data_IF_668590874203
#
_entry.id   IF_668590874203
#
_cell.length_a   1.000
_cell.length_b   1.000
_cell.length_c   1.000
_cell.angle_alpha   90.00
_cell.angle_beta   90.00
_cell.angle_gamma   90.00
#
_symmetry.space_group_name_H-M   'P 1'
#
loop_
_entity.id
_entity.type
_entity.pdbx_description
1 polymer ?
#
# COMPACT_ATOMS: atom_id res chain seq x y z
N UNK A 1 -77.59 -44.99 39.30
CA UNK A 1 -76.13 -46.20 38.63
C UNK A 1 -76.09 -46.28 37.28
N UNK A 2 -74.79 -45.98 37.24
CA UNK A 2 -74.09 -45.76 36.16
C UNK A 2 -73.99 -44.78 35.16
N UNK A 3 -73.15 -44.17 35.52
CA UNK A 3 -71.66 -44.12 34.57
C UNK A 3 -71.82 -43.34 33.28
N UNK A 4 -70.78 -42.60 32.74
CA UNK A 4 -70.14 -42.67 31.67
C UNK A 4 -69.11 -41.22 31.96
N UNK A 5 -67.92 -42.12 31.98
CA UNK A 5 -66.59 -41.01 31.69
C UNK A 5 -66.64 -39.83 30.26
N UNK A 6 -66.39 -38.64 30.60
CA UNK A 6 -66.06 -37.91 29.31
C UNK A 6 -64.76 -37.15 29.58
N UNK A 7 -63.87 -37.63 28.37
CA UNK A 7 -62.29 -36.74 28.97
C UNK A 7 -62.28 -35.48 28.26
N UNK A 8 -61.95 -34.60 28.46
CA UNK A 8 -62.03 -33.32 27.79
C UNK A 8 -60.60 -33.10 27.59
N UNK A 9 -59.95 -32.81 26.31
CA UNK A 9 -59.00 -32.57 26.06
C UNK A 9 -58.57 -30.79 26.24
N UNK A 10 -58.01 -30.87 26.84
CA UNK A 10 -57.06 -28.78 27.08
C UNK A 10 -55.78 -28.99 26.82
N UNK A 11 -55.92 -28.19 26.29
CA UNK A 11 -54.48 -27.88 25.39
C UNK A 11 -53.68 -26.75 26.36
N UNK A 12 -53.07 -26.50 26.61
CA UNK A 12 -52.04 -25.86 27.43
C UNK A 12 -51.39 -24.98 26.65
N UNK A 13 -51.73 -23.78 26.84
CA UNK A 13 -50.73 -22.82 26.22
C UNK A 13 -49.09 -22.73 26.87
N UNK A 14 -48.22 -22.96 26.32
CA UNK A 14 -46.75 -22.70 26.77
C UNK A 14 -46.28 -21.29 25.79
N UNK A 15 -45.91 -20.23 27.00
CA UNK A 15 -45.25 -19.06 26.67
C UNK A 15 -43.87 -19.48 26.59
N UNK A 16 -43.04 -19.56 25.57
CA UNK A 16 -41.20 -19.57 25.24
C UNK A 16 -41.31 -18.59 24.60
N UNK A 17 -40.26 -17.41 25.44
CA UNK A 17 -39.74 -16.64 25.01
C UNK A 17 -38.27 -16.50 24.46
N UNK A 18 -38.58 -15.88 23.22
CA UNK A 18 -37.50 -16.12 22.21
C UNK A 18 -35.99 -15.42 22.67
N UNK A 19 -35.35 -16.25 23.07
CA UNK A 19 -34.08 -16.00 23.16
C UNK A 19 -33.45 -15.75 21.35
N UNK A 20 -33.07 -14.13 21.39
CA UNK A 20 -32.36 -14.16 20.06
C UNK A 20 -30.84 -14.64 20.16
N UNK A 21 -30.70 -15.87 19.59
CA UNK A 21 -29.04 -16.40 19.57
C UNK A 21 -28.64 -15.30 18.28
N UNK A 22 -27.15 -14.50 18.56
CA UNK A 22 -26.61 -13.73 17.67
C UNK A 22 -26.33 -14.76 16.58
N UNK A 23 -26.44 -14.25 14.97
CA UNK A 23 -26.20 -15.05 14.00
C UNK A 23 -24.31 -15.59 14.22
N UNK A 24 -24.06 -17.18 14.20
CA UNK A 24 -22.66 -17.29 13.89
C UNK A 24 -21.64 -16.78 12.83
N UNK A 25 -20.42 -16.11 13.47
CA UNK A 25 -19.77 -15.18 12.92
C UNK A 25 -19.20 -16.49 11.40
N UNK A 26 -18.66 -16.03 10.66
CA UNK A 26 -18.22 -16.77 9.15
C UNK A 26 -17.18 -17.53 9.89
N UNK A 27 -16.87 -18.58 10.03
CA UNK A 27 -15.82 -19.21 10.49
C UNK A 27 -14.48 -19.08 9.52
N UNK A 28 -13.27 -18.70 9.45
CA UNK A 28 -12.41 -17.94 8.69
C UNK A 28 -11.71 -19.37 7.98
N UNK A 29 -12.42 -19.23 6.66
CA UNK A 29 -11.40 -19.66 5.61
C UNK A 29 -9.72 -20.13 5.80
N UNK A 30 -9.14 -21.19 6.04
CA UNK A 30 -8.28 -21.17 6.18
C UNK A 30 -7.06 -19.91 5.60
N UNK A 31 -6.04 -19.52 6.24
CA UNK A 31 -5.31 -18.23 5.96
C UNK A 31 -4.41 -18.85 4.54
N UNK A 32 -3.97 -18.15 3.57
CA UNK A 32 -2.90 -18.92 2.42
C UNK A 32 -1.56 -18.97 3.26
N UNK A 33 -1.18 -20.50 2.43
CA UNK A 33 -0.32 -21.12 3.08
C UNK A 33 1.23 -20.26 3.35
N UNK A 34 2.16 -20.75 4.48
CA UNK A 34 3.69 -19.93 4.37
C UNK A 34 3.75 -19.44 3.17
N UNK A 35 4.63 -18.17 3.15
CA UNK A 35 4.99 -17.11 2.11
C UNK A 35 5.64 -18.23 1.59
N UNK A 36 5.55 -18.57 0.50
CA UNK A 36 6.86 -19.33 -0.69
C UNK A 36 7.17 -18.05 -0.87
N UNK A 37 8.46 -18.38 -1.58
CA UNK A 37 9.42 -17.38 -2.18
C UNK A 37 8.77 -17.00 -3.49
N UNK A 38 8.47 -15.76 -3.54
CA UNK A 38 7.66 -14.80 -5.09
C UNK A 38 8.15 -15.93 -5.90
N UNK A 39 7.12 -16.97 -6.96
CA UNK A 39 8.12 -17.20 -7.86
C UNK A 39 8.81 -16.62 -8.91
N UNK A 40 9.75 -17.27 -9.12
CA UNK A 40 10.78 -16.66 -9.96
C UNK A 40 11.02 -16.41 -11.75
N UNK A 41 9.08 -16.10 -11.69
CA UNK A 41 8.86 -16.28 -13.01
C UNK A 41 8.82 -14.77 -13.57
N UNK A 42 9.72 -14.50 -14.93
CA UNK A 42 9.49 -13.69 -15.10
C UNK A 42 8.38 -13.08 -15.27
N UNK A 43 8.35 -11.56 -15.65
CA UNK A 43 6.96 -10.21 -15.59
C UNK A 43 6.11 -11.16 -16.02
N UNK A 44 4.83 -11.29 -16.49
CA UNK A 44 4.04 -11.35 -17.24
C UNK A 44 4.34 -10.31 -18.70
N UNK A 45 4.14 -10.90 -20.10
CA UNK A 45 4.23 -10.02 -21.12
C UNK A 45 3.69 -8.45 -21.35
N UNK A 46 3.99 -7.76 -21.83
CA UNK A 46 3.85 -6.51 -21.97
C UNK A 46 1.84 -6.34 -22.99
N UNK A 47 1.04 -6.14 -23.03
CA UNK A 47 -0.06 -5.88 -23.75
C UNK A 47 0.48 -4.92 -24.97
N UNK A 48 -0.07 -5.21 -26.09
CA UNK A 48 0.28 -4.41 -27.62
C UNK A 48 -0.41 -3.18 -26.93
N UNK A 49 0.60 -2.42 -27.97
CA UNK A 49 1.17 -0.99 -27.72
C UNK A 49 -0.57 -0.52 -28.95
N UNK A 50 -1.40 0.80 -28.07
CA UNK A 50 -2.12 1.77 -28.73
C UNK A 50 -1.19 2.43 -29.60
N UNK A 51 -2.16 2.93 -30.85
CA UNK A 51 -1.49 4.36 -31.64
C UNK A 51 -0.74 5.13 -31.21
N UNK A 52 0.17 5.41 -31.83
CA UNK A 52 1.15 6.37 -31.26
C UNK A 52 1.92 5.96 -29.56
N UNK A 53 1.99 4.58 -29.09
CA UNK A 53 2.81 4.61 -27.99
C UNK A 53 4.01 3.63 -28.72
N UNK A 54 4.76 3.98 -27.23
CA UNK A 54 6.17 3.04 -27.82
C UNK A 54 6.47 2.72 -26.50
N UNK A 55 7.28 1.86 -26.28
CA UNK A 55 8.13 1.05 -25.06
C UNK A 55 9.04 1.85 -24.66
N UNK A 56 9.90 2.23 -23.50
CA UNK A 56 11.43 2.49 -23.44
C UNK A 56 11.45 1.40 -21.36
N UNK A 57 13.12 1.53 -21.78
CA UNK A 57 13.40 0.85 -20.71
C UNK A 57 14.18 1.33 -19.83
N UNK A 58 13.98 1.57 -18.37
CA UNK A 58 14.90 2.40 -17.69
C UNK A 58 15.04 1.25 -15.95
N UNK A 59 16.34 1.49 -15.36
CA UNK A 59 16.60 0.18 -14.11
C UNK A 59 17.78 0.63 -13.81
N UNK A 60 18.49 -0.29 -12.76
CA UNK A 60 19.68 -0.39 -12.25
C UNK A 60 20.49 -0.29 -13.67
N UNK A 61 21.56 0.69 -13.37
CA UNK A 61 22.68 1.08 -14.30
C UNK A 61 23.77 -0.38 -14.06
N UNK A 62 23.96 -0.66 -12.75
CA UNK A 62 24.58 -1.88 -12.06
C UNK A 62 23.79 -2.63 -10.88
N UNK A 63 24.42 -3.56 -10.90
CA UNK A 63 23.67 -4.57 -10.03
C UNK A 63 23.67 -3.81 -8.21
N UNK A 64 22.79 -4.42 -7.24
CA UNK A 64 22.60 -3.69 -6.00
C UNK A 64 23.08 -4.81 -4.95
N UNK A 65 23.32 -4.82 -4.10
CA UNK A 65 23.12 -5.88 -3.20
C UNK A 65 23.09 -5.23 -1.61
N UNK A 66 21.26 -5.55 -1.49
CA UNK A 66 20.54 -4.56 -0.21
C UNK A 66 21.33 -5.01 1.29
N UNK A 67 21.33 -4.00 1.75
CA UNK A 67 21.69 -4.68 3.47
C UNK A 67 20.99 -3.68 4.27
N UNK A 68 19.96 -4.44 5.01
CA UNK A 68 19.09 -3.77 6.06
C UNK A 68 19.44 -2.68 7.05
N UNK A 69 19.35 -1.36 7.12
CA UNK A 69 20.26 -0.81 8.13
C UNK A 69 19.89 -1.14 9.30
N UNK A 70 20.74 -0.70 10.30
CA UNK A 70 20.67 -0.53 12.05
C UNK A 70 19.85 -1.99 12.36
N UNK A 71 20.70 -2.96 12.10
CA UNK A 71 20.04 -4.54 12.34
C UNK A 71 18.64 -4.62 11.90
N UNK A 72 18.08 -3.58 11.13
CA UNK A 72 16.36 -4.31 10.60
C UNK A 72 16.31 -5.61 9.51
N UNK A 73 15.18 -5.65 8.55
CA UNK A 73 14.70 -7.08 8.04
C UNK A 73 14.32 -6.50 6.32
N UNK A 74 14.51 -4.67 6.51
CA UNK A 74 13.53 -4.32 5.30
C UNK A 74 15.03 -3.27 5.34
N UNK A 75 15.23 -2.82 3.54
CA UNK A 75 16.20 -1.50 3.15
C UNK A 75 14.94 -0.96 2.03
N UNK A 76 15.03 0.50 1.89
CA UNK A 76 14.45 0.83 0.83
C UNK A 76 15.59 2.19 0.40
N UNK A 77 15.63 1.62 -0.76
CA UNK A 77 16.67 2.12 -1.69
C UNK A 77 16.09 2.68 -2.72
N UNK A 78 16.46 4.15 -2.74
CA UNK A 78 16.29 4.83 -4.23
C UNK A 78 17.26 5.00 -4.85
N UNK A 79 16.62 4.88 -6.17
CA UNK A 79 17.82 4.96 -7.34
C UNK A 79 17.29 6.13 -8.59
N UNK A 80 18.37 6.83 -9.04
CA UNK A 80 17.82 7.84 -10.22
C UNK A 80 18.33 6.98 -11.26
N UNK A 81 16.95 7.01 -11.96
CA UNK A 81 17.06 6.07 -13.09
C UNK A 81 16.41 7.36 -14.47
N UNK A 82 16.57 7.19 -15.69
CA UNK A 82 16.49 8.09 -16.75
C UNK A 82 16.10 7.52 -18.22
N UNK A 83 14.88 8.15 -18.37
CA UNK A 83 14.18 7.30 -19.75
C UNK A 83 15.18 8.77 -20.72
N UNK A 84 15.38 9.10 -20.46
CA UNK A 84 16.59 10.27 -21.67
C UNK A 84 15.30 11.21 -22.37
N UNK A 85 14.33 11.23 -22.11
CA UNK A 85 13.28 12.49 -22.93
C UNK A 85 13.63 13.29 -22.94
N UNK A 86 14.09 13.87 -24.45
CA UNK A 86 14.01 15.24 -24.80
C UNK A 86 12.83 16.04 -25.03
N UNK A 87 11.73 15.20 -25.11
CA UNK A 87 10.38 15.75 -25.88
C UNK A 87 9.78 15.29 -24.79
N UNK A 88 8.39 16.30 -24.72
CA UNK A 88 7.32 15.76 -24.11
C UNK A 88 6.39 14.45 -23.98
N UNK A 89 6.11 13.85 -23.28
CA UNK A 89 5.42 12.57 -23.22
C UNK A 89 4.63 12.58 -22.49
N UNK A 90 4.06 11.54 -22.21
CA UNK A 90 2.41 10.78 -21.39
C UNK A 90 3.55 9.32 -20.71
N UNK A 91 3.33 9.29 -19.33
CA UNK A 91 3.82 7.66 -19.07
C UNK A 91 2.15 6.88 -19.14
N UNK A 92 1.80 6.01 -19.85
CA UNK A 92 0.36 5.25 -20.39
C UNK A 92 0.48 4.15 -19.57
N UNK A 93 1.66 3.80 -19.16
CA UNK A 93 1.45 2.50 -18.54
C UNK A 93 3.15 1.88 -18.12
N UNK A 94 3.18 1.55 -16.95
CA UNK A 94 4.60 0.38 -16.50
C UNK A 94 4.34 -1.04 -16.41
N UNK A 95 5.17 -1.74 -16.54
CA UNK A 95 5.51 -2.59 -16.19
C UNK A 95 6.92 -3.51 -15.96
N UNK A 96 6.84 -3.37 -14.40
CA UNK A 96 8.37 -3.27 -13.91
C UNK A 96 9.07 -4.83 -14.41
N UNK A 97 10.31 -4.92 -13.69
CA UNK A 97 11.12 -6.18 -14.90
C UNK A 97 12.14 -6.42 -13.24
N UNK A 98 11.37 -7.29 -12.26
CA UNK A 98 12.43 -7.73 -11.10
C UNK A 98 13.33 -8.75 -11.98
N UNK A 99 14.55 -8.57 -11.22
CA UNK A 99 16.01 -9.62 -11.37
C UNK A 99 15.23 -10.68 -10.37
N UNK A 100 15.26 -10.22 -9.05
CA UNK A 100 15.24 -10.79 -7.67
C UNK A 100 14.27 -10.70 -7.10
N UNK A 101 13.01 -11.03 -7.34
CA UNK A 101 12.24 -11.47 -6.82
C UNK A 101 11.65 -12.03 -5.78
N UNK A 102 12.87 -12.91 -5.53
CA UNK A 102 12.92 -13.33 -4.00
C UNK A 102 12.90 -11.95 -3.16
N UNK A 103 12.95 -10.98 -3.07
CA UNK A 103 13.93 -10.08 -1.99
C UNK A 103 13.30 -8.56 -2.38
N UNK A 104 12.88 -8.63 -3.73
CA UNK A 104 12.14 -7.08 -3.98
C UNK A 104 10.64 -7.09 -3.89
N UNK A 105 10.16 -6.70 -2.93
CA UNK A 105 9.00 -6.38 -2.09
C UNK A 105 7.85 -5.63 -2.95
N UNK A 106 8.00 -4.58 -3.03
CA UNK A 106 8.09 -3.43 -4.14
C UNK A 106 8.85 -2.53 -4.68
N UNK A 107 8.48 -1.96 -5.68
CA UNK A 107 8.82 -0.88 -6.66
C UNK A 107 8.07 0.43 -6.48
N UNK A 108 8.24 1.65 -6.59
CA UNK A 108 7.75 2.52 -6.64
C UNK A 108 8.57 3.82 -7.82
N UNK A 109 7.88 4.65 -8.38
CA UNK A 109 8.35 5.33 -9.50
C UNK A 109 7.96 6.91 -9.16
N UNK A 110 8.63 7.23 -8.97
CA UNK A 110 8.75 9.09 -8.63
C UNK A 110 9.20 9.89 -9.99
N UNK A 111 8.48 10.55 -10.45
CA UNK A 111 8.64 11.36 -11.37
C UNK A 111 9.34 12.75 -11.01
N UNK A 112 10.64 13.00 -11.12
CA UNK A 112 11.35 14.15 -10.97
C UNK A 112 10.80 15.52 -12.12
N UNK A 113 11.00 16.56 -11.48
CA UNK A 113 10.81 17.89 -12.62
C UNK A 113 12.46 18.21 -12.49
N UNK A 114 12.82 18.31 -13.96
CA UNK A 114 14.19 18.72 -13.76
C UNK A 114 15.24 19.45 -12.94
N UNK A 115 14.32 20.51 -12.21
CA UNK A 115 15.04 20.92 -10.69
C UNK A 115 15.54 19.71 -9.80
N UNK A 116 14.76 19.03 -9.16
CA UNK A 116 14.55 17.96 -8.47
C UNK A 116 15.42 16.81 -8.91
N UNK A 117 15.16 16.70 -10.30
CA UNK A 117 16.51 16.02 -11.06
C UNK A 117 17.60 15.76 -11.03
N UNK A 118 18.43 17.23 -10.98
CA UNK A 118 19.16 17.65 -9.91
C UNK A 118 19.56 17.75 -9.01
N UNK A 119 18.71 17.78 -7.83
CA UNK A 119 18.89 17.96 -6.28
C UNK A 119 19.15 15.93 -6.10
N UNK A 120 18.41 15.44 -6.99
CA UNK A 120 18.62 13.86 -6.77
C UNK A 120 19.74 13.34 -7.33
N UNK A 121 20.65 14.02 -8.29
CA UNK A 121 21.46 13.29 -9.15
C UNK A 121 23.03 14.06 -7.86
N UNK A 122 22.55 15.45 -6.80
CA UNK A 122 23.41 15.55 -6.09
C UNK A 122 23.43 14.42 -4.59
N UNK A 123 22.56 13.41 -4.04
CA UNK A 123 21.92 13.05 -3.04
C UNK A 123 22.57 12.19 -3.87
N UNK A 124 22.45 11.43 -4.82
CA UNK A 124 23.02 9.99 -5.56
C UNK A 124 24.69 10.08 -5.32
N UNK A 125 25.15 11.12 -6.05
CA UNK A 125 26.51 11.73 -6.15
C UNK A 125 27.10 11.58 -4.61
N UNK A 126 26.65 12.15 -3.53
CA UNK A 126 27.45 12.37 -2.49
C UNK A 126 26.93 11.34 -1.34
N UNK A 127 26.16 9.86 -1.60
CA UNK A 127 25.90 9.43 -1.14
C UNK A 127 26.83 8.02 -1.48
N UNK A 128 27.73 7.20 0.01
CA UNK A 128 28.52 5.99 -1.21
C UNK A 128 27.58 5.11 -1.42
N UNK A 129 28.17 4.33 -2.68
CA UNK A 129 27.25 3.29 -2.78
C UNK A 129 26.31 3.65 -3.95
N UNK A 130 25.34 2.79 -4.38
CA UNK A 130 24.44 2.82 -5.70
C UNK A 130 23.44 3.39 -4.89
N UNK A 131 22.94 4.45 -5.47
CA UNK A 131 21.10 4.75 -4.67
C UNK A 131 21.64 5.54 -3.43
N UNK A 132 20.59 5.87 -2.96
CA UNK A 132 20.41 6.34 -1.21
C UNK A 132 19.44 5.86 -0.55
N UNK A 133 19.77 5.65 0.51
CA UNK A 133 18.39 5.34 1.57
C UNK A 133 17.00 6.58 1.67
N UNK A 134 16.24 5.62 1.60
CA UNK A 134 14.70 6.72 1.51
C UNK A 134 13.53 5.77 2.18
N UNK A 135 12.97 6.90 3.17
CA UNK A 135 12.01 6.11 3.75
C UNK A 135 10.86 7.36 3.90
N UNK A 136 9.61 6.48 3.70
CA UNK A 136 8.34 7.05 3.30
C UNK A 136 8.10 8.24 2.33
N UNK A 137 9.18 8.82 1.44
CA UNK A 137 9.38 9.34 0.02
C UNK A 137 10.69 9.31 -0.44
N UNK A 138 10.99 9.88 -1.52
CA UNK A 138 12.27 9.93 -2.39
C UNK A 138 13.54 10.39 -1.98
N UNK A 139 13.32 11.22 -0.60
CA UNK A 139 14.38 11.86 0.19
C UNK A 139 14.85 13.10 -0.72
N UNK A 140 14.52 13.29 -1.58
CA UNK A 140 14.82 14.63 -2.56
C UNK A 140 13.30 15.63 -2.12
N UNK A 141 14.02 17.15 -2.07
CA UNK A 141 13.48 18.23 -1.34
C UNK A 141 12.01 18.40 -2.64
N UNK A 142 10.74 18.79 -2.01
CA UNK A 142 9.65 18.60 -2.68
C UNK A 142 8.71 17.71 -3.06
N UNK A 143 7.92 18.19 -3.78
CA UNK A 143 6.67 17.21 -4.39
C UNK A 143 7.06 16.43 -5.59
N UNK A 144 7.37 15.44 -4.95
CA UNK A 144 7.47 14.33 -6.24
C UNK A 144 6.61 13.79 -6.86
N UNK A 145 6.17 13.44 -7.88
CA UNK A 145 5.03 13.17 -8.59
C UNK A 145 5.19 11.03 -8.56
N UNK A 146 4.44 10.41 -7.95
CA UNK A 146 4.16 9.01 -7.82
C UNK A 146 3.44 8.42 -9.37
N UNK A 147 3.98 8.11 -10.26
CA UNK A 147 3.52 7.81 -11.10
C UNK A 147 3.48 6.08 -11.74
N UNK A 148 4.48 5.72 -10.93
CA UNK A 148 3.90 4.43 -10.93
C UNK A 148 4.16 3.15 -9.90
N UNK A 149 3.47 2.11 -9.18
CA UNK A 149 4.27 0.92 -8.13
C UNK A 149 3.82 -0.14 -9.23
N UNK A 150 4.82 -1.12 -8.10
CA UNK A 150 4.48 -2.69 -8.92
C UNK A 150 4.66 -3.16 -7.32
N UNK A 151 3.85 -4.26 -6.97
CA UNK A 151 4.04 -5.45 -6.32
C UNK A 151 4.47 -7.05 -6.61
N UNK A 152 4.62 -7.87 -6.12
CA UNK A 152 5.21 -9.48 -6.45
C UNK A 152 3.53 -10.04 -7.73
N UNK A 153 4.02 -10.64 -8.60
CA UNK A 153 2.90 -10.94 -9.45
C UNK A 153 2.05 -10.07 -10.27
N UNK A 154 2.46 -8.60 -9.87
CA UNK A 154 1.55 -7.60 -10.53
C UNK A 154 2.04 -7.94 -12.07
N UNK A 155 1.18 -7.95 -13.36
CA UNK A 155 2.00 -7.73 -14.68
C UNK A 155 1.77 -5.95 -15.24
N UNK A 156 1.44 -5.60 -16.45
CA UNK A 156 1.56 -4.18 -16.49
C UNK A 156 0.76 -3.56 -16.18
N UNK A 157 0.50 -2.73 -15.55
CA UNK A 157 -0.25 -1.24 -15.14
C UNK A 157 -0.64 -0.61 -16.37
N UNK A 158 -1.87 -0.60 -16.90
CA UNK A 158 -2.22 -0.01 -18.08
C UNK A 158 -3.07 1.36 -17.21
N UNK A 159 -2.82 3.09 -17.67
CA UNK A 159 -3.59 3.49 -17.88
C UNK A 159 -4.99 3.83 -18.42
N UNK A 160 -6.09 4.32 -18.54
CA UNK A 160 -6.94 4.12 -18.55
C UNK A 160 -7.15 4.82 -20.24
N UNK A 161 -8.02 5.07 -21.14
CA UNK A 161 -7.77 5.34 -22.75
C UNK A 161 -8.04 6.64 -22.66
N UNK A 162 -7.10 7.53 -23.25
CA UNK A 162 -6.84 9.23 -23.61
C UNK A 162 -6.39 9.57 -22.45
N UNK A 163 -5.74 9.30 -21.53
CA UNK A 163 -5.11 9.42 -19.67
C UNK A 163 -3.41 9.17 -19.64
N UNK A 164 -2.88 9.72 -19.07
CA UNK A 164 -1.39 9.61 -18.87
C UNK A 164 -0.88 10.37 -17.70
N UNK A 165 0.39 9.79 -16.89
CA UNK A 165 1.17 11.02 -16.13
C UNK A 165 1.74 11.78 -16.82
N UNK A 166 1.95 13.02 -16.97
CA UNK A 166 2.42 14.15 -17.99
C UNK A 166 3.95 13.79 -17.90
N UNK A 167 4.88 13.44 -18.34
CA UNK A 167 6.38 13.44 -18.28
C UNK A 167 7.01 14.71 -19.52
N UNK A 168 7.50 15.95 -18.70
CA UNK A 168 8.34 17.02 -19.11
C UNK A 168 9.32 16.62 -19.60
N UNK A 169 10.48 16.87 -20.88
CA UNK A 169 11.70 17.12 -21.05
C UNK A 169 12.28 16.83 -20.01
N UNK A 170 13.59 16.34 -20.18
CA UNK A 170 14.31 16.24 -19.06
C UNK A 170 13.94 15.54 -17.75
N UNK A 171 12.74 14.74 -17.64
CA UNK A 171 12.05 14.50 -16.27
C UNK A 171 12.72 13.23 -16.26
N UNK A 172 13.49 13.01 -15.16
CA UNK A 172 14.21 11.84 -14.36
C UNK A 172 13.08 11.08 -13.50
N UNK A 173 13.50 9.57 -13.22
CA UNK A 173 12.70 9.01 -12.28
C UNK A 173 13.77 8.69 -10.96
N UNK A 174 12.58 8.88 -9.66
CA UNK A 174 13.40 8.19 -8.52
C UNK A 174 12.34 6.72 -8.60
N UNK A 175 14.03 6.19 -8.75
CA UNK A 175 12.86 4.20 -8.19
C UNK A 175 13.05 4.39 -7.01
N UNK A 176 12.35 3.75 -6.14
CA UNK A 176 12.73 3.27 -4.96
C UNK A 176 11.94 1.92 -4.94
N UNK A 177 12.80 1.13 -4.36
CA UNK A 177 12.55 -0.61 -4.22
C UNK A 177 12.81 -0.66 -2.54
N UNK A 178 11.90 -1.40 -2.13
CA UNK A 178 11.71 -2.18 -0.82
C UNK A 178 12.03 -3.39 -0.77
N UNK A 179 13.48 -3.59 -0.22
CA UNK A 179 13.92 -5.00 0.34
C UNK A 179 14.07 -5.75 0.90
N UNK A 180 12.76 -6.77 0.96
CA UNK A 180 12.36 -7.71 2.17
C UNK A 180 13.18 -9.03 2.30
N UNK A 181 14.36 -8.93 2.72
CA UNK A 181 15.30 -9.46 3.60
C UNK A 181 15.35 -10.62 4.57
N UNK A 182 13.99 -11.16 4.83
CA UNK A 182 13.34 -12.03 5.40
C UNK A 182 13.29 -13.27 4.22
N UNK A 183 12.77 -12.47 3.40
CA UNK A 183 12.71 -13.25 1.88
C UNK A 183 14.00 -14.04 1.77
N UNK A 184 15.15 -13.52 1.49
CA UNK A 184 16.20 -14.00 1.20
C UNK A 184 16.67 -15.37 1.93
N UNK A 185 15.91 -15.95 2.56
CA UNK A 185 16.21 -17.78 3.14
C UNK A 185 17.49 -17.50 4.47
N UNK A 186 18.24 -17.98 3.80
CA UNK A 186 19.65 -17.73 5.19
C UNK A 186 20.08 -16.37 5.33
N UNK A 187 19.57 -15.75 4.96
CA UNK A 187 19.82 -14.36 5.54
C UNK A 187 21.09 -13.75 4.66
N UNK A 188 20.83 -14.41 3.81
CA UNK A 188 22.28 -13.79 2.37
C UNK A 188 21.43 -12.67 1.35
N UNK A 189 21.45 -11.53 1.41
CA UNK A 189 21.13 -10.33 -0.03
C UNK A 189 21.93 -11.30 -0.81
N UNK A 190 21.21 -11.66 -1.87
CA UNK A 190 21.97 -11.40 -3.56
C UNK A 190 20.94 -10.29 -3.84
N UNK A 191 22.12 -10.22 -5.24
CA UNK A 191 22.40 -8.82 -6.05
C UNK A 191 20.80 -8.73 -6.96
N UNK A 192 20.70 -7.66 -7.15
CA UNK A 192 19.00 -7.29 -7.51
C UNK A 192 19.84 -6.09 -8.75
N UNK A 193 19.40 -6.19 -10.02
CA UNK A 193 19.25 -5.44 -11.07
C UNK A 193 17.77 -5.23 -11.78
N UNK A 194 16.38 -4.75 -10.85
CA UNK A 194 15.49 -4.85 -11.56
C UNK A 194 15.66 -3.27 -12.13
N UNK A 195 14.16 -2.85 -13.25
CA UNK A 195 13.93 -1.79 -13.75
C UNK A 195 12.16 -2.06 -14.18
N UNK A 196 11.73 -1.32 -15.29
CA UNK A 196 10.98 -0.93 -15.77
C UNK A 196 11.06 -0.99 -17.29
N UNK A 197 9.86 -1.18 -18.08
CA UNK A 197 9.47 -1.05 -19.04
C UNK A 197 8.16 0.16 -18.98
N UNK A 198 8.72 0.95 -19.72
CA UNK A 198 7.75 2.63 -19.75
C UNK A 198 6.90 1.80 -20.98
N UNK A 199 5.70 2.69 -20.63
CA UNK A 199 4.83 3.05 -22.55
C UNK A 199 4.58 4.48 -22.13
N UNK A 200 5.34 4.84 -23.32
CA UNK A 200 4.94 6.39 -23.31
C UNK A 200 3.99 6.62 -24.64
N UNK A 201 3.54 7.56 -24.91
CA UNK A 201 3.03 8.23 -25.92
C UNK A 201 3.52 10.07 -26.17
N UNK A 202 3.82 9.82 -26.93
CA UNK A 202 4.59 11.30 -27.26
C UNK A 202 3.28 12.60 -27.31
N UNK A 203 4.12 13.82 -26.74
CA UNK A 203 2.98 14.76 -26.02
C UNK A 203 1.78 15.82 -27.24
N UNK A 204 2.06 15.26 -27.82
CA UNK A 204 0.98 15.31 -29.23
C UNK A 204 -0.37 14.53 -29.16
N UNK A 205 -0.25 13.66 -28.55
CA UNK A 205 -1.47 12.76 -28.28
C UNK A 205 -2.52 13.30 -26.83
N UNK A 206 -2.08 14.45 -26.78
CA UNK A 206 -3.44 15.39 -26.43
C UNK A 206 -3.78 14.21 -25.01
N UNK A 207 -3.11 13.75 -24.50
CA UNK A 207 -4.29 12.98 -23.11
C UNK A 207 -4.16 14.07 -21.88
N UNK A 208 -5.45 13.19 -20.97
CA UNK A 208 -5.45 14.10 -19.92
C UNK A 208 -4.21 13.67 -18.76
N UNK A 209 -3.50 14.77 -18.28
CA UNK A 209 -2.58 14.45 -16.91
C UNK A 209 -3.52 13.98 -15.76
N UNK A 210 -2.93 12.85 -15.08
CA UNK A 210 -2.96 12.11 -14.00
C UNK A 210 -2.03 12.59 -12.73
N UNK A 211 -2.56 12.68 -11.57
CA UNK A 211 -1.80 12.34 -10.61
C UNK A 211 -2.58 11.53 -9.52
N UNK A 212 -1.80 10.77 -8.70
CA UNK A 212 -2.20 10.21 -7.61
C UNK A 212 -2.53 10.92 -6.17
N UNK A 213 -2.96 10.38 -5.67
CA UNK A 213 -4.09 10.89 -4.54
C UNK A 213 -3.78 9.72 -3.18
N UNK A 214 -3.56 10.44 -2.09
CA UNK A 214 -3.48 9.42 -1.24
C UNK A 214 -4.81 9.69 0.11
N UNK A 215 -5.06 8.33 0.76
CA UNK A 215 -6.12 8.49 1.44
C UNK A 215 -5.20 7.86 3.00
N UNK A 216 -4.72 8.65 4.56
CA UNK A 216 -4.11 7.74 5.09
C UNK A 216 -4.73 7.41 6.42
N UNK A 217 -4.64 6.65 7.26
CA UNK A 217 -5.02 6.37 8.66
C UNK A 217 -3.64 6.01 9.48
N UNK A 218 -4.14 6.28 10.80
CA UNK A 218 -2.96 6.02 11.52
C UNK A 218 -2.94 4.36 12.03
N UNK A 219 -2.11 4.12 12.13
CA UNK A 219 -2.30 2.79 12.92
C UNK A 219 -1.76 2.38 14.58
N UNK A 220 -2.74 2.26 15.09
CA UNK A 220 -2.54 1.85 16.60
C UNK A 220 -3.00 0.57 17.20
N UNK A 221 -2.10 -0.86 16.76
CA UNK A 221 -2.80 -2.25 17.02
C UNK A 221 -1.88 -2.63 18.38
N UNK A 222 -2.62 -3.02 19.23
CA UNK A 222 -2.17 -3.43 20.24
C UNK A 222 -1.20 -4.72 20.06
N UNK A 223 -0.23 -4.54 21.23
CA UNK A 223 0.27 -5.75 20.90
C UNK A 223 -0.33 -6.87 20.92
N UNK A 224 0.08 -8.11 20.33
CA UNK A 224 -0.86 -9.12 20.37
C UNK A 224 -1.11 -10.16 21.56
N UNK A 225 -2.18 -10.80 21.40
CA UNK A 225 -2.88 -11.12 22.97
C UNK A 225 -1.71 -12.46 23.66
N UNK A 226 -1.43 -11.93 24.87
CA UNK A 226 0.00 -12.97 25.56
C UNK A 226 1.08 -12.07 25.18
N UNK A 227 1.56 -11.42 24.30
CA UNK A 227 2.45 -10.70 24.04
C UNK A 227 3.28 -10.31 24.76
N UNK A 228 4.42 -10.12 25.71
CA UNK A 228 5.44 -9.37 26.45
C UNK A 228 6.54 -8.99 25.83
N UNK A 229 7.14 -7.61 26.65
CA UNK A 229 8.46 -7.14 26.33
C UNK A 229 8.25 -5.52 26.20
N UNK A 230 9.29 -4.95 26.13
CA UNK A 230 9.36 -3.33 26.04
C UNK A 230 8.81 -2.95 24.93
N UNK A 231 8.66 -3.36 23.47
CA UNK A 231 8.05 -3.00 22.33
C UNK A 231 6.83 -2.95 22.58
N UNK A 232 6.17 -3.65 23.28
CA UNK A 232 4.37 -3.75 23.40
C UNK A 232 4.24 -2.59 24.37
N UNK A 233 4.96 -1.42 24.65
CA UNK A 233 4.54 -0.01 25.06
C UNK A 233 4.67 0.81 23.81
N UNK A 234 3.71 2.04 23.42
CA UNK A 234 3.42 2.39 22.14
C UNK A 234 4.90 3.80 22.58
N UNK A 235 5.17 4.13 23.24
CA UNK A 235 6.16 5.14 23.21
C UNK A 235 7.48 4.25 22.85
N UNK A 236 7.91 3.84 23.55
CA UNK A 236 8.61 2.67 22.26
C UNK A 236 8.55 1.94 21.50
N UNK A 237 7.27 1.44 21.15
CA UNK A 237 7.40 1.23 19.78
C UNK A 237 7.57 2.12 18.79
N UNK A 238 6.80 3.47 18.57
CA UNK A 238 7.62 5.09 18.07
C UNK A 238 9.16 5.07 18.06
N UNK A 239 9.49 5.06 19.41
CA UNK A 239 11.33 5.35 19.37
C UNK A 239 12.02 4.19 18.16
N UNK A 240 11.68 2.94 18.35
CA UNK A 240 12.22 2.08 17.73
C UNK A 240 11.72 2.36 16.09
N UNK A 241 10.45 2.64 15.41
CA UNK A 241 10.05 2.97 14.65
C UNK A 241 11.46 4.40 13.94
N UNK A 242 11.19 5.23 14.84
CA UNK A 242 12.31 6.76 14.73
C UNK A 242 13.59 6.37 14.10
N UNK A 243 14.03 5.20 14.87
CA UNK A 243 15.32 4.68 15.31
C UNK A 243 15.86 3.81 14.18
N UNK A 244 15.00 2.82 13.78
CA UNK A 244 14.81 2.40 12.32
C UNK A 244 14.60 2.95 11.09
N UNK A 245 14.33 3.94 10.99
CA UNK A 245 13.71 4.45 9.42
C UNK A 245 13.79 5.81 9.26
N UNK A 246 14.55 6.79 10.58
CA UNK A 246 14.71 8.54 10.67
C UNK A 246 13.58 8.62 11.62
N UNK A 247 14.04 10.46 12.14
CA UNK A 247 13.36 10.76 12.37
C UNK A 247 11.60 11.10 12.07
N UNK A 248 11.87 11.34 10.97
CA UNK A 248 10.91 11.84 10.29
C UNK A 248 9.15 10.81 9.74
N UNK A 249 10.07 9.49 10.32
CA UNK A 249 8.90 8.72 10.22
C UNK A 249 8.24 8.19 11.69
N UNK A 250 9.01 8.78 12.71
CA UNK A 250 8.59 8.93 13.79
C UNK A 250 7.49 9.56 14.21
N UNK A 251 7.52 10.97 13.10
CA UNK A 251 6.85 12.13 13.32
C UNK A 251 5.49 11.86 12.43
N UNK A 252 5.44 11.12 11.38
CA UNK A 252 4.35 10.70 10.50
C UNK A 252 3.67 10.11 11.63
N UNK A 253 3.99 9.13 12.54
CA UNK A 253 2.97 8.37 13.75
C UNK A 253 1.90 9.31 14.57
N UNK A 254 2.79 10.40 14.67
CA UNK A 254 1.86 11.72 15.96
C UNK A 254 1.44 12.39 14.83
N UNK A 255 1.88 12.68 13.39
CA UNK A 255 0.64 13.44 12.61
C UNK A 255 -0.20 13.24 11.83
N UNK A 256 -0.39 11.84 12.04
CA UNK A 256 -1.36 10.73 11.66
C UNK A 256 -2.07 11.01 12.90
N UNK A 257 -1.98 10.68 13.96
CA UNK A 257 -2.62 10.81 15.15
C UNK A 257 -3.62 11.92 15.46
N UNK A 258 -2.57 12.92 15.06
CA UNK A 258 -2.93 14.50 15.15
C UNK A 258 -4.30 15.25 14.92
N UNK A 259 -3.88 14.41 13.12
CA UNK A 259 -4.86 14.78 12.29
C UNK A 259 -6.38 13.86 12.03
N UNK A 260 -6.14 12.81 12.22
CA UNK A 260 -7.32 11.50 12.38
C UNK A 260 -8.12 11.71 13.58
N UNK A 261 -7.02 12.21 14.49
CA UNK A 261 -8.04 11.86 16.05
C UNK A 261 -7.88 13.00 16.76
N UNK A 262 -7.35 14.41 16.59
CA UNK A 262 -6.65 15.31 17.55
C UNK A 262 -6.04 15.24 18.59
N UNK A 263 -4.71 13.93 18.40
CA UNK A 263 -3.79 13.86 19.21
C UNK A 263 -4.12 12.74 20.00
N UNK A 264 -5.12 11.84 20.02
CA UNK A 264 -5.77 10.89 20.82
C UNK A 264 -5.90 9.96 19.81
N UNK A 265 -4.44 8.64 20.61
CA UNK A 265 -4.28 7.19 20.05
C UNK A 265 -5.88 6.73 19.84
N UNK A 266 -6.22 5.42 19.05
CA UNK A 266 -7.10 4.99 18.98
C UNK A 266 -6.55 3.77 19.05
N UNK A 267 -6.47 2.35 19.81
CA UNK A 267 -5.71 1.61 19.80
C UNK A 267 -6.49 0.26 19.58
N UNK A 268 -6.42 -0.25 18.33
CA UNK A 268 -7.33 -1.20 17.90
C UNK A 268 -7.40 -1.58 16.67
N UNK A 269 -8.20 -3.20 16.21
CA UNK A 269 -8.23 -3.60 15.05
C UNK A 269 -8.19 -2.71 13.87
N UNK A 270 -8.90 -2.25 13.76
CA UNK A 270 -9.73 -1.29 12.15
C UNK A 270 -9.10 -0.02 12.98
N UNK A 271 -8.69 1.02 12.36
CA UNK A 271 -7.97 2.19 11.97
C UNK A 271 -8.86 3.00 11.18
N UNK A 272 -9.14 4.20 11.33
CA UNK A 272 -10.00 4.88 9.94
C UNK A 272 -9.31 6.40 10.01
N UNK A 273 -9.64 7.58 8.53
CA UNK A 273 -9.33 8.32 8.65
C UNK A 273 -10.46 9.42 7.98
N UNK A 274 -10.69 10.93 8.02
CA UNK A 274 -11.71 11.31 7.01
C UNK A 274 -10.15 12.19 6.76
N UNK A 275 -10.49 12.30 5.38
CA UNK A 275 -9.74 13.53 5.12
C UNK A 275 -10.45 14.22 4.31
N UNK A 276 -9.87 15.57 3.54
CA UNK A 276 -10.90 16.27 3.01
C UNK A 276 -9.88 15.83 1.48
N UNK A 277 -10.95 16.19 0.03
CA UNK A 277 -10.26 15.58 -1.04
C UNK A 277 -8.80 16.87 -1.12
N UNK A 278 -8.23 16.01 -1.92
CA UNK A 278 -6.52 16.86 -2.30
C UNK A 278 -6.98 17.62 -3.16
N UNK A 279 -8.12 17.61 -4.23
CA UNK A 279 -8.54 18.42 -5.41
C UNK A 279 -9.69 17.36 -6.03
N UNK A 280 -10.09 18.94 -7.13
CA UNK A 280 -11.44 18.38 -8.03
C UNK A 280 -10.97 17.63 -8.76
N UNK A 281 -11.64 16.83 -9.12
CA UNK A 281 -11.35 15.27 -10.09
C UNK A 281 -12.30 14.41 -11.02
N UNK A 282 -11.34 13.50 -10.96
CA UNK A 282 -12.12 12.28 -11.68
C UNK A 282 -11.29 11.04 -10.82
N UNK A 283 -11.59 9.97 -10.12
CA UNK A 283 -10.63 8.70 -9.48
C UNK A 283 -11.12 7.75 -10.72
N UNK A 284 -10.09 7.15 -11.25
CA UNK A 284 -9.94 6.07 -12.39
C UNK A 284 -9.22 4.96 -11.64
N UNK A 285 -8.88 4.58 -10.76
CA UNK A 285 -7.91 3.82 -10.49
C UNK A 285 -7.89 3.55 -9.11
N UNK A 286 -7.94 2.14 -8.28
CA UNK A 286 -7.64 2.61 -6.99
C UNK A 286 -6.68 1.23 -6.40
N UNK A 287 -6.16 1.54 -5.31
CA UNK A 287 -5.04 0.49 -4.55
C UNK A 287 -5.41 0.29 -3.63
N UNK A 288 -5.30 -0.47 -2.33
CA UNK A 288 -5.09 -0.54 -1.11
C UNK A 288 -3.85 -1.28 -0.53
N UNK A 289 -2.40 -0.40 0.29
CA UNK A 289 -1.59 -0.56 0.90
C UNK A 289 -1.59 -0.85 2.29
N UNK A 290 -0.96 -2.02 2.86
CA UNK A 290 -1.12 -2.46 4.34
C UNK A 290 -0.11 -3.22 4.47
N UNK A 291 0.73 -3.91 5.48
CA UNK A 291 1.67 -4.89 5.68
C UNK A 291 1.13 -6.52 5.83
N UNK A 292 1.94 -7.14 6.80
CA UNK A 292 1.95 -8.45 6.77
C UNK A 292 0.36 -8.87 7.56
N UNK A 293 0.31 -7.50 8.71
CA UNK A 293 -0.89 -8.00 9.38
C UNK A 293 -2.51 -7.61 9.46
N UNK A 294 -2.23 -7.11 7.85
CA UNK A 294 -3.75 -6.64 7.18
C UNK A 294 -4.32 -7.16 6.57
N UNK A 295 -5.99 -7.21 6.95
CA UNK A 295 -7.04 -8.22 6.68
C UNK A 295 -8.28 -7.98 5.56
N UNK A 296 -8.78 -5.89 5.47
CA UNK A 296 -9.30 -5.64 5.25
C UNK A 296 -8.71 -3.99 4.53
N UNK A 297 -9.15 -3.58 3.58
CA UNK A 297 -9.07 -2.29 3.63
C UNK A 297 -10.15 -1.41 2.54
N UNK A 298 -10.77 -0.75 2.75
CA UNK A 298 -11.74 0.52 2.29
C UNK A 298 -11.56 1.78 2.17
N UNK A 299 -12.11 2.31 0.51
CA UNK A 299 -12.01 3.66 0.52
C UNK A 299 -13.13 4.02 0.16
N UNK A 300 -13.67 5.07 0.42
CA UNK A 300 -15.46 5.78 0.56
C UNK A 300 -14.71 7.48 -0.04
N UNK A 301 -16.13 7.42 -0.71
CA UNK A 301 -16.38 8.80 -0.83
C UNK A 301 -17.46 9.38 -0.11
N UNK A 302 -16.90 10.73 0.59
CA UNK A 302 -18.58 11.20 0.78
C UNK A 302 -18.62 10.27 2.16
N UNK A 303 -18.39 9.43 3.17
CA UNK A 303 -19.17 8.38 3.76
C UNK A 303 -20.30 8.71 4.78
N UNK A 304 -21.27 7.98 5.50
CA UNK A 304 -22.32 8.46 6.33
C UNK A 304 -23.18 9.38 5.41
N UNK A 305 -22.91 9.69 4.48
CA UNK A 305 -23.65 10.77 4.38
C UNK A 305 -24.70 10.08 2.53
N UNK A 306 -26.13 11.11 1.96
CA UNK A 306 -26.50 10.20 0.96
C UNK A 306 -25.69 10.04 -0.50
N UNK A 307 -24.44 10.65 -0.68
CA UNK A 307 -23.46 11.10 -1.42
C UNK A 307 -22.74 9.87 -1.63
N UNK A 308 -22.37 9.05 -0.67
CA UNK A 308 -21.66 8.15 -0.14
C UNK A 308 -21.47 7.11 -1.32
N UNK A 309 -20.15 6.89 -1.89
CA UNK A 309 -19.57 6.28 -2.98
C UNK A 309 -18.32 5.18 -2.64
N UNK A 310 -18.24 3.96 -2.71
CA UNK A 310 -17.34 2.95 -2.53
C UNK A 310 -16.03 3.36 -3.88
N UNK A 311 -15.31 3.65 -3.24
CA UNK A 311 -13.96 3.86 -3.83
C UNK A 311 -12.88 2.42 -4.32
N UNK A 312 -13.03 1.87 -3.61
CA UNK A 312 -12.17 0.66 -3.22
C UNK A 312 -12.81 -0.40 -1.77
N UNK A 313 -13.03 -1.65 -1.72
CA UNK A 313 -13.28 -2.57 -1.07
C UNK A 313 -12.94 -4.09 -1.03
N UNK A 314 -11.88 -3.78 -0.42
CA UNK A 314 -10.95 -5.56 -0.78
C UNK A 314 -11.33 -6.15 0.92
N UNK A 315 -11.96 -7.04 0.91
CA UNK A 315 -12.87 -7.64 2.29
C UNK A 315 -11.78 -8.73 2.88
N UNK A 316 -11.27 -9.46 1.77
CA UNK A 316 -9.94 -10.24 1.95
C UNK A 316 -8.65 -9.74 0.68
N UNK A 317 -7.89 -8.64 2.20
CA UNK A 317 -6.35 -8.22 2.22
C UNK A 317 -5.54 -9.79 1.82
N UNK A 318 -5.37 -9.00 0.80
CA UNK A 318 -3.98 -10.24 0.03
C UNK A 318 -2.55 -9.48 0.15
N UNK A 319 -1.08 -9.73 0.78
CA UNK A 319 -0.11 -8.75 0.95
C UNK A 319 0.45 -8.61 -0.40
N UNK A 320 0.55 -9.88 -1.16
CA UNK A 320 1.04 -10.21 -2.24
C UNK A 320 0.59 -9.64 -2.84
N UNK A 321 -1.04 -9.13 -3.16
CA UNK A 321 -1.81 -9.04 -4.32
C UNK A 321 -2.51 -7.32 -3.86
N UNK A 322 -1.58 -6.26 -4.26
CA UNK A 322 -1.74 -4.42 -4.11
C UNK A 322 -1.74 -3.97 -5.56
N UNK A 323 -2.25 -4.40 -6.14
CA UNK A 323 -2.02 -3.99 -7.46
C UNK A 323 -2.92 -3.06 -7.35
N UNK A 324 -2.78 -1.98 -8.16
CA UNK A 324 -3.72 -0.65 -9.00
C UNK A 324 -4.73 -1.68 -9.71
N UNK A 325 -6.14 -1.29 -8.99
CA UNK A 325 -7.09 -1.55 -10.32
C UNK A 325 -8.14 -0.82 -10.96
N UNK A 326 -8.53 -0.89 -11.84
CA UNK A 326 -9.28 0.05 -12.52
C UNK A 326 -11.01 -0.04 -12.20
N UNK A 327 -11.34 1.51 -11.85
CA UNK A 327 -12.69 1.70 -11.82
C UNK A 327 -13.95 1.06 -12.37
N UNK A 328 -14.70 -0.01 -12.21
CA UNK A 328 -15.85 -0.23 -13.67
C UNK A 328 -16.33 1.61 -13.84
N UNK A 329 -16.53 2.20 -13.31
CA UNK A 329 -17.14 3.61 -12.95
C UNK A 329 -16.25 4.63 -12.63
N UNK A 330 -15.52 5.25 -13.35
CA UNK A 330 -15.14 6.61 -12.83
C UNK A 330 -15.73 7.33 -11.82
N UNK A 331 -15.26 7.69 -10.73
CA UNK A 331 -15.81 8.77 -9.99
C UNK A 331 -15.47 10.11 -9.74
N UNK A 332 -16.47 11.04 -9.75
CA UNK A 332 -16.03 12.32 -9.91
C UNK A 332 -15.89 12.80 -8.26
N UNK A 333 -15.10 13.46 -8.19
CA UNK A 333 -14.66 14.05 -6.55
C UNK A 333 -14.57 15.96 -6.68
N UNK A 334 -15.44 16.19 -5.55
CA UNK A 334 -15.23 18.44 -5.30
C UNK A 334 -14.11 17.95 -4.54
N UNK A 335 -13.86 19.07 -4.35
CA UNK A 335 -12.66 20.15 -3.47
C UNK A 335 -13.39 19.69 -2.41
N UNK A 336 -14.55 19.85 -1.69
CA UNK A 336 -15.09 19.65 -0.36
C UNK A 336 -15.65 18.33 -0.15
N UNK A 337 -15.60 17.60 -0.96
CA UNK A 337 -15.60 16.03 -0.69
C UNK A 337 -14.79 15.62 0.17
N UNK A 338 -14.75 14.56 1.10
CA UNK A 338 -14.80 14.10 2.56
C UNK A 338 -14.22 12.16 1.68
N UNK A 339 -12.62 12.17 1.93
CA UNK A 339 -12.48 10.35 1.63
C UNK A 339 -12.03 10.24 2.65
N UNK A 340 -12.69 8.56 2.84
CA UNK A 340 -12.11 7.76 4.01
C UNK A 340 -11.37 6.67 3.76
N UNK A 341 -9.85 6.18 4.32
CA UNK A 341 -9.91 4.72 4.33
C UNK A 341 -10.04 4.10 5.81
N UNK A 342 -10.19 2.88 5.59
CA UNK A 342 -10.79 2.35 6.67
C UNK A 342 -9.40 1.11 6.19
N UNK A 343 -8.59 0.93 7.64
CA UNK A 343 -8.14 -1.02 7.64
C UNK A 343 -8.36 -1.61 8.87
N UNK A 344 -8.42 -2.80 8.32
CA UNK A 344 -8.28 -4.20 9.66
C UNK A 344 -7.38 -4.76 9.71
N UNK A 345 -6.81 -4.70 10.78
CA UNK A 345 -5.50 -5.79 11.31
C UNK A 345 -5.95 -7.02 12.29
N UNK A 346 -5.00 -7.99 12.04
CA UNK A 346 -5.08 -9.33 12.70
C UNK A 346 -3.63 -9.34 13.88
N UNK A 347 -3.08 -8.70 14.62
CA UNK A 347 -1.90 -8.68 15.77
C UNK A 347 -1.70 -10.09 16.18
N UNK A 348 -2.63 -11.13 16.10
CA UNK A 348 -2.60 -12.47 16.36
C UNK A 348 -1.30 -13.22 15.16
N UNK A 349 -1.25 -12.64 14.34
CA UNK A 349 -0.81 -13.29 13.02
C UNK A 349 0.94 -13.01 13.45
N UNK A 350 0.73 -11.93 13.99
CA UNK A 350 2.71 -11.67 14.52
C UNK A 350 3.26 -12.97 15.05
N UNK A 351 2.42 -13.83 15.65
CA UNK A 351 3.21 -14.89 16.43
C UNK A 351 3.00 -16.19 15.31
N UNK A 352 2.43 -16.06 13.84
CA UNK A 352 2.04 -17.35 13.24
C UNK A 352 2.64 -17.49 12.23
N UNK A 353 2.99 -15.81 11.75
CA UNK A 353 3.71 -15.47 10.36
C UNK A 353 4.95 -16.16 10.42
N UNK A 354 5.65 -17.16 9.82
CA UNK A 354 6.85 -17.30 9.56
C UNK A 354 8.16 -15.74 9.62
N UNK A 355 7.74 -15.06 8.87
CA UNK A 355 8.55 -13.28 9.03
C UNK A 355 8.43 -12.74 10.48
N UNK A 356 7.26 -12.88 10.84
CA UNK A 356 6.99 -12.21 12.36
C UNK A 356 7.14 -13.39 13.73
N UNK A 357 7.00 -14.22 14.02
CA UNK A 357 7.08 -15.21 15.16
C UNK A 357 8.34 -15.36 15.58
N UNK A 358 9.98 -14.74 15.02
CA UNK A 358 11.02 -14.99 15.46
C UNK A 358 11.37 -13.71 15.96
N UNK A 359 10.58 -12.40 15.75
CA UNK A 359 10.53 -10.66 16.15
C UNK A 359 10.00 -10.74 17.56
N UNK A 360 10.46 -9.78 18.18
CA UNK A 360 9.97 -9.76 19.74
C UNK A 360 8.57 -8.87 19.62
N UNK A 361 7.70 -9.51 20.60
CA UNK A 361 6.47 -9.14 20.21
C UNK A 361 6.20 -7.43 20.26
N UNK A 362 5.44 -6.84 19.45
CA UNK A 362 5.14 -5.29 19.91
C UNK A 362 3.76 -4.66 19.72
N UNK A 363 3.78 -3.58 20.27
CA UNK A 363 2.01 -2.41 19.76
C UNK A 363 3.27 -1.91 18.21
N UNK A 364 2.22 -2.10 17.48
CA UNK A 364 2.06 -1.88 16.17
C UNK A 364 1.76 -0.53 16.12
N UNK A 365 2.44 0.85 15.18
CA UNK A 365 2.48 1.98 14.76
C UNK A 365 2.32 1.86 13.22
N UNK A 366 2.08 2.96 13.04
CA UNK A 366 2.73 3.40 11.44
C UNK A 366 4.25 3.42 11.19
N UNK A 367 4.50 2.77 10.15
CA UNK A 367 6.02 2.47 9.84
C UNK A 367 6.02 1.46 8.55
N UNK A 368 7.17 1.71 8.13
CA UNK A 368 7.99 1.19 6.74
C UNK A 368 8.04 -0.20 6.40
N UNK A 369 8.75 -0.48 7.79
CA UNK A 369 9.00 -1.79 7.95
C UNK A 369 7.93 -3.07 7.21
N UNK A 370 8.41 -4.03 6.99
CA UNK A 370 7.11 -4.77 6.72
C UNK A 370 6.81 -5.80 8.18
N UNK A 371 7.35 -5.59 9.73
CA UNK A 371 7.27 -5.90 10.80
C UNK A 371 6.32 -4.94 11.29
N UNK A 372 6.23 -3.73 11.11
CA UNK A 372 5.27 -2.66 11.52
C UNK A 372 3.77 -2.58 10.23
N UNK A 373 3.01 -1.39 10.13
CA UNK A 373 1.79 -1.84 9.57
C UNK A 373 1.59 -0.63 8.64
N UNK A 374 0.94 -0.16 7.97
CA UNK A 374 0.17 1.01 6.95
C UNK A 374 -1.27 0.50 6.58
N UNK A 375 -1.61 2.33 6.78
CA UNK A 375 -3.10 2.02 6.14
C UNK A 375 -3.21 2.28 5.17
N UNK A 376 -3.13 3.08 3.82
CA UNK A 376 -3.00 3.57 2.59
C UNK A 376 -3.69 3.57 1.70
N UNK A 377 -4.94 4.01 1.43
CA UNK A 377 -5.45 4.57 -0.05
C UNK A 377 -4.87 4.86 -0.97
N UNK A 378 -4.71 4.66 -2.03
CA UNK A 378 -4.09 5.04 -3.34
C UNK A 378 -5.39 5.25 -4.68
N UNK A 379 -5.10 6.23 -4.74
CA UNK A 379 -6.32 6.85 -6.02
C UNK A 379 -5.34 7.52 -7.21
N UNK A 380 -5.59 6.84 -8.53
CA UNK A 380 -5.34 7.56 -9.63
C UNK A 380 -6.34 8.57 -10.26
N UNK A 381 -6.33 9.78 -10.34
CA UNK A 381 -7.44 10.61 -10.86
C UNK A 381 -6.71 11.69 -11.83
N UNK A 382 -7.70 12.25 -12.29
CA UNK A 382 -7.36 13.04 -13.45
C UNK A 382 -7.93 14.62 -12.96
N UNK A 383 -7.63 15.59 -13.03
CA UNK A 383 -8.06 17.02 -13.04
C UNK A 383 -9.50 17.31 -13.39
N UNK A 384 -10.06 18.57 -13.08
CA UNK A 384 -11.66 18.23 -13.80
C UNK A 384 -11.42 19.51 -15.16
#
# INVERSE_FOLDING_TARGET
MRSRIVGTLTVLLLIAGCANDPPAEPEAAPSAGPHGSHSSGSAPPSNPLRGGERFADIGLSQPYTPAAPNGGTDEYRCFLVDPKLTEPAYLTGSRFLPQNAAIVHHAIFYRLDPEQAQAAAQVDTETPGEGWTCFGDTGVQGQTAWVAHWVPGAGETLMPDGYGFAMPPGSKLVMQVHYNLLGAGDGVATSDRSGMQMRLADGDAKLKPLQTALAMAPIELPCEPGGTGPLCDRETAVADVAKRFGAESGETVQQLVQWCSGGKPKPGNTQSCDQPAEGAGTIHMAAGHMHLLGRSIKVELNPGTPKAQTVLDVPQYDFDNQALVPLAKPIKVAKDDVVRVTCTHDATLRGKLPQLKSLPSRYVVWGEGTSDEMCLGIMVMSES
#
